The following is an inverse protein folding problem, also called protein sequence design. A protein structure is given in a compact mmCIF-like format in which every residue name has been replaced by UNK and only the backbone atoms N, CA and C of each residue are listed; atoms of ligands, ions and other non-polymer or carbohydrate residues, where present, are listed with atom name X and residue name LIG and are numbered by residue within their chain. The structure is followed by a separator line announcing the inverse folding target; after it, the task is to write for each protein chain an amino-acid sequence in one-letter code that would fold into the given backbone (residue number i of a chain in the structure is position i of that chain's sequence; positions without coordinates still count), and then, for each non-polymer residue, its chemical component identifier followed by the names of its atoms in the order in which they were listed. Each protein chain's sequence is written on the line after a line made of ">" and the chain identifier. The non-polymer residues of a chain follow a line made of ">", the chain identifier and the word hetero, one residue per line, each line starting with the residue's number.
data_IF_209129000290
#
_entry.id   IF_209129000290
#
_cell.length_a   1.000
_cell.length_b   1.000
_cell.length_c   1.000
_cell.angle_alpha   90.00
_cell.angle_beta   90.00
_cell.angle_gamma   90.00
#
_symmetry.space_group_name_H-M   'P 1'
#
loop_
_entity.id
_entity.type
_entity.pdbx_description
1 polymer ?
#
# COMPACT_ATOMS: atom_id res chain seq x y z
N UNK A 1 -17.63 -16.76 18.07
CA UNK A 1 -16.66 -16.07 17.30
C UNK A 1 -15.50 -17.05 17.39
N UNK A 2 -14.70 -17.43 16.44
CA UNK A 2 -13.63 -17.40 16.55
C UNK A 2 -12.35 -16.47 16.76
N UNK A 3 -11.41 -17.37 17.97
CA UNK A 3 -10.13 -16.84 18.37
C UNK A 3 -8.98 -16.74 17.47
N UNK A 4 -8.55 -15.59 17.04
CA UNK A 4 -7.15 -15.75 16.25
C UNK A 4 -6.07 -16.77 17.09
N UNK A 5 -5.79 -17.51 16.21
CA UNK A 5 -4.75 -17.82 16.89
C UNK A 5 -2.90 -17.30 16.38
N UNK A 6 -1.96 -17.36 17.13
CA UNK A 6 -0.68 -16.91 16.68
C UNK A 6 -0.43 -17.21 15.27
N UNK A 7 -0.39 -18.43 14.82
CA UNK A 7 -0.18 -18.39 13.35
C UNK A 7 -1.37 -17.94 12.60
N UNK A 8 -2.46 -17.55 12.37
CA UNK A 8 -3.34 -16.49 12.15
C UNK A 8 -3.18 -15.13 11.97
N UNK A 9 -2.23 -15.06 13.13
CA UNK A 9 -1.37 -13.29 12.95
C UNK A 9 -0.57 -13.02 12.54
N UNK A 10 0.33 -14.39 12.54
CA UNK A 10 1.63 -14.16 12.03
C UNK A 10 1.90 -14.60 10.35
N UNK A 11 0.66 -15.47 9.91
CA UNK A 11 0.40 -15.18 8.55
C UNK A 11 -0.37 -14.27 7.84
N UNK A 12 -0.72 -13.02 8.22
CA UNK A 12 -1.54 -12.05 8.01
C UNK A 12 -0.61 -11.54 6.56
N UNK A 13 0.64 -11.32 6.74
CA UNK A 13 1.04 -10.98 5.87
C UNK A 13 1.47 -11.64 4.33
N UNK A 14 1.17 -13.08 4.86
CA UNK A 14 1.02 -14.04 3.41
C UNK A 14 -0.32 -14.24 2.82
N UNK A 15 -1.09 -13.47 3.29
CA UNK A 15 -2.19 -12.56 2.07
C UNK A 15 -1.78 -12.64 0.80
N UNK A 16 -2.47 -12.92 -0.59
CA UNK A 16 -2.16 -11.98 -2.09
C UNK A 16 -3.10 -12.18 -2.54
N UNK A 17 -3.40 -10.83 -3.37
CA UNK A 17 -4.31 -10.40 -3.99
C UNK A 17 -3.46 -10.14 -4.94
N UNK A 18 -4.76 -11.05 -6.39
CA UNK A 18 -4.00 -10.29 -7.53
C UNK A 18 -4.70 -9.20 -8.22
N UNK A 19 -4.10 -7.68 -8.61
CA UNK A 19 -4.69 -7.36 -9.21
C UNK A 19 -4.64 -6.73 -10.57
N UNK A 20 -5.35 -6.56 -11.35
CA UNK A 20 -5.15 -6.34 -13.02
C UNK A 20 -5.16 -4.77 -13.23
N UNK A 21 -3.95 -4.77 -14.11
CA UNK A 21 -3.56 -2.96 -14.26
C UNK A 21 -3.81 -3.20 -15.88
N UNK A 22 -5.00 -2.13 -16.01
CA UNK A 22 -5.25 -2.00 -17.48
C UNK A 22 -3.98 -1.16 -18.28
N UNK A 23 -3.29 -0.78 -18.18
CA UNK A 23 -2.43 0.07 -18.95
C UNK A 23 -1.70 -1.10 -19.78
N UNK A 24 -1.53 -1.94 -18.58
CA UNK A 24 -0.52 -3.31 -19.21
C UNK A 24 -1.70 -4.77 -20.09
N UNK A 25 -2.99 -4.46 -19.71
CA UNK A 25 -3.61 -5.20 -19.76
C UNK A 25 -3.27 -7.17 -19.06
N UNK A 26 -3.16 -6.75 -17.92
CA UNK A 26 -1.87 -7.69 -17.40
C UNK A 26 -2.37 -7.69 -15.88
N UNK A 27 -1.60 -8.47 -15.15
CA UNK A 27 -2.34 -9.46 -13.47
C UNK A 27 -0.71 -8.92 -12.56
N UNK A 28 -0.40 -8.03 -11.89
CA UNK A 28 0.70 -8.41 -10.26
C UNK A 28 -0.28 -9.04 -9.02
N UNK A 29 0.79 -9.73 -8.35
CA UNK A 29 0.36 -10.30 -7.51
C UNK A 29 0.69 -9.07 -6.30
N UNK A 30 -0.23 -8.81 -5.20
CA UNK A 30 0.01 -7.89 -4.17
C UNK A 30 -0.05 -8.17 -2.76
N UNK A 31 0.32 -7.67 -1.67
CA UNK A 31 0.13 -8.17 0.04
C UNK A 31 -0.18 -7.29 0.38
N UNK A 32 -0.87 -7.28 2.16
CA UNK A 32 -0.69 -5.98 2.51
C UNK A 32 0.85 -5.96 3.21
N UNK A 33 0.88 -4.66 3.73
CA UNK A 33 2.11 -4.32 4.54
C UNK A 33 1.93 -4.54 6.25
N UNK A 34 2.76 -5.03 6.87
CA UNK A 34 2.96 -4.93 8.71
C UNK A 34 2.72 -3.95 8.38
N UNK A 35 2.80 -4.08 10.43
CA UNK A 35 2.83 -2.58 10.92
C UNK A 35 4.04 -2.04 11.22
N UNK A 36 4.96 -3.14 11.10
CA UNK A 36 6.53 -2.48 11.10
C UNK A 36 7.20 -1.68 9.65
N UNK A 37 6.80 -2.49 8.46
CA UNK A 37 6.74 -1.90 7.08
C UNK A 37 5.96 0.02 6.69
N UNK A 38 4.53 -0.09 7.68
CA UNK A 38 3.45 0.87 7.53
C UNK A 38 4.51 1.69 8.53
N UNK A 39 4.93 1.78 9.64
CA UNK A 39 5.69 2.24 10.59
C UNK A 39 7.07 2.77 9.69
N UNK A 40 7.96 2.54 9.11
CA UNK A 40 8.90 2.57 8.15
C UNK A 40 9.04 3.50 6.90
N UNK A 41 7.28 2.89 6.62
CA UNK A 41 7.10 3.83 5.37
C UNK A 41 6.65 5.30 5.93
N UNK A 42 6.43 5.19 6.92
CA UNK A 42 5.56 6.57 7.23
C UNK A 42 6.78 7.48 8.17
N UNK A 43 7.73 6.69 8.85
CA UNK A 43 8.97 7.25 9.07
C UNK A 43 9.75 8.57 8.51
N UNK A 44 10.00 8.02 7.39
CA UNK A 44 10.64 8.81 6.13
C UNK A 44 10.08 9.81 6.21
N UNK A 45 8.63 10.32 6.19
CA UNK A 45 8.05 11.42 6.34
C UNK A 45 7.70 12.31 6.98
N UNK A 46 8.86 12.59 8.01
CA UNK A 46 8.47 13.69 9.02
C UNK A 46 7.13 13.65 9.90
N UNK A 47 7.02 14.95 9.96
CA UNK A 47 5.43 15.16 11.16
C UNK A 47 4.40 14.80 10.16
N UNK A 48 3.96 13.77 10.11
CA UNK A 48 2.91 13.00 8.89
C UNK A 48 1.43 13.68 10.61
N UNK A 49 0.53 14.25 9.93
CA UNK A 49 -1.00 14.47 10.98
C UNK A 49 -1.13 13.09 11.12
N UNK A 50 -1.97 12.68 11.98
CA UNK A 50 -2.15 11.77 12.13
C UNK A 50 -4.42 12.09 12.32
N UNK A 51 -4.82 10.60 11.79
CA UNK A 51 -6.53 11.08 12.19
C UNK A 51 -6.48 10.29 13.60
N UNK A 52 -8.09 10.51 14.19
CA UNK A 52 -8.57 10.59 15.31
C UNK A 52 -8.99 8.71 15.52
N UNK A 53 -8.65 7.74 14.67
CA UNK A 53 -8.29 6.36 14.75
C UNK A 53 -6.81 5.82 14.37
N UNK A 54 -5.97 6.72 14.79
CA UNK A 54 -4.21 6.53 14.90
C UNK A 54 -3.50 6.08 13.46
N UNK A 55 -4.69 6.30 12.40
CA UNK A 55 -4.14 6.06 11.24
C UNK A 55 -3.49 7.29 10.68
N UNK A 56 -2.62 7.50 9.21
CA UNK A 56 -2.08 8.66 8.76
C UNK A 56 -2.89 9.19 8.08
N UNK A 57 -3.16 11.04 8.20
CA UNK A 57 -4.00 11.41 7.26
C UNK A 57 -3.21 12.36 5.98
N UNK A 58 -3.33 11.42 4.97
CA UNK A 58 -2.78 11.14 3.63
C UNK A 58 -3.06 12.50 3.04
N UNK A 59 -4.49 13.30 3.36
CA UNK A 59 -5.18 14.49 2.55
C UNK A 59 -4.41 15.71 2.76
N UNK A 60 -3.38 15.99 3.61
CA UNK A 60 -2.70 17.27 4.24
C UNK A 60 -1.42 16.93 3.77
N UNK A 61 -0.60 15.94 2.96
CA UNK A 61 0.70 15.98 2.49
C UNK A 61 0.25 16.56 1.21
N UNK A 62 1.36 17.19 0.68
CA UNK A 62 2.02 17.56 -0.76
C UNK A 62 1.46 16.46 -1.69
N UNK A 63 2.18 16.60 -2.46
CA UNK A 63 1.99 15.36 -4.01
C UNK A 63 2.84 14.88 -3.86
N UNK A 64 3.92 15.67 -3.93
CA UNK A 64 5.15 14.73 -4.28
C UNK A 64 5.67 13.76 -3.41
N UNK A 65 5.24 14.26 -2.00
CA UNK A 65 5.41 13.29 -1.11
C UNK A 65 4.44 11.97 -1.30
N UNK A 66 3.04 12.43 -1.31
CA UNK A 66 2.08 11.33 -1.58
C UNK A 66 2.61 10.54 -2.70
N UNK A 67 3.02 10.81 -4.01
CA UNK A 67 3.63 9.71 -4.60
C UNK A 67 4.69 9.39 -4.28
N UNK A 68 5.60 9.81 -3.37
CA UNK A 68 6.76 8.59 -3.46
C UNK A 68 6.02 8.14 -2.06
N UNK A 69 5.38 8.20 -1.07
CA UNK A 69 4.69 6.99 -0.09
C UNK A 69 4.09 5.68 -0.85
N UNK A 70 3.32 6.16 -2.23
CA UNK A 70 2.72 5.16 -3.27
C UNK A 70 3.77 4.32 -3.73
N UNK A 71 4.70 4.78 -4.10
CA UNK A 71 5.57 4.38 -4.84
C UNK A 71 6.53 3.32 -4.00
N UNK A 72 6.34 3.30 -2.87
CA UNK A 72 7.60 2.80 -1.77
C UNK A 72 6.67 1.73 -1.05
N UNK A 73 5.09 1.57 -1.11
CA UNK A 73 4.46 0.81 -0.75
C UNK A 73 3.96 0.03 -1.91
N UNK A 74 4.04 0.48 -2.75
CA UNK A 74 3.83 -0.32 -4.18
C UNK A 74 5.35 -1.73 -4.30
N UNK A 75 6.39 -1.15 -3.98
CA UNK A 75 7.73 -1.68 -3.88
C UNK A 75 7.71 -2.53 -2.76
N UNK A 76 7.06 -2.41 -1.37
CA UNK A 76 7.47 -3.07 -0.46
C UNK A 76 5.88 -4.12 -0.51
N UNK A 77 5.06 -3.54 -0.65
CA UNK A 77 3.56 -4.42 -1.22
C UNK A 77 3.76 -5.77 -2.39
N UNK A 78 4.34 -5.35 -3.60
CA UNK A 78 4.50 -6.14 -4.86
C UNK A 78 4.83 -7.56 -4.70
N UNK A 79 4.22 -8.46 -5.27
CA UNK A 79 5.35 -9.93 -5.00
C UNK A 79 5.53 -10.65 -6.25
N UNK A 80 4.55 -10.34 -7.39
CA UNK A 80 5.29 -10.66 -9.06
C UNK A 80 4.57 -10.18 -9.91
N UNK A 81 5.75 -9.16 -10.53
CA UNK A 81 7.03 -9.31 -10.73
C UNK A 81 7.45 -8.13 -8.99
N UNK A 82 8.91 -8.86 -9.15
CA UNK A 82 8.93 -7.93 -7.98
C UNK A 82 10.05 -7.10 -8.65
N UNK A 83 9.64 -5.65 -8.17
CA UNK A 83 10.74 -4.86 -8.89
C UNK A 83 11.02 -3.45 -7.76
N UNK A 84 12.10 -3.10 -7.68
CA UNK A 84 13.09 -1.98 -7.10
C UNK A 84 11.85 -0.80 -6.96
N UNK A 85 11.84 0.38 -6.11
CA UNK A 85 11.59 1.44 -6.53
C UNK A 85 12.18 2.17 -7.89
N UNK A 86 13.18 1.93 -8.34
CA UNK A 86 14.10 2.48 -9.34
C UNK A 86 13.04 1.65 -10.88
N UNK A 87 12.86 0.87 -10.89
CA UNK A 87 11.98 -0.27 -12.08
C UNK A 87 10.82 0.36 -12.32
N UNK A 88 10.04 0.87 -10.61
CA UNK A 88 8.81 1.49 -10.38
C UNK A 88 8.33 2.36 -11.04
N UNK A 89 9.69 3.54 -11.02
CA UNK A 89 9.47 4.96 -11.81
C UNK A 89 9.44 4.69 -13.28
N UNK A 90 9.83 3.65 -13.71
CA UNK A 90 10.07 3.84 -15.56
C UNK A 90 8.53 3.18 -15.99
N UNK A 91 7.80 2.60 -15.15
CA UNK A 91 6.47 2.32 -15.32
C UNK A 91 5.52 3.14 -15.97
N UNK A 92 4.44 3.33 -16.52
CA UNK A 92 3.36 4.00 -16.75
C UNK A 92 3.03 4.72 -15.70
N UNK A 93 2.96 5.83 -16.28
CA UNK A 93 2.57 7.23 -15.21
C UNK A 93 0.97 6.80 -14.44
N UNK A 94 1.10 7.24 -13.11
CA UNK A 94 0.04 6.25 -12.52
C UNK A 94 0.16 5.15 -12.29
N UNK A 95 0.69 4.11 -12.58
CA UNK A 95 0.40 2.71 -11.83
C UNK A 95 1.49 2.48 -10.93
N UNK A 96 1.98 2.65 -10.55
CA UNK A 96 3.07 2.35 -9.06
C UNK A 96 2.08 3.46 -7.90
N UNK A 97 1.51 4.31 -8.11
CA UNK A 97 0.60 4.96 -7.06
C UNK A 97 -0.51 4.21 -6.95
N UNK A 98 -1.36 3.79 -8.19
CA UNK A 98 -2.62 2.82 -8.34
C UNK A 98 -1.97 1.68 -7.54
N UNK A 99 -0.79 0.87 -7.83
CA UNK A 99 -0.34 -0.62 -6.91
C UNK A 99 -0.25 -0.05 -5.47
N UNK A 100 0.41 0.73 -5.31
CA UNK A 100 0.70 1.58 -3.82
C UNK A 100 -0.81 1.88 -3.11
N UNK A 101 -1.09 2.44 -3.70
CA UNK A 101 -3.20 2.50 -3.25
C UNK A 101 -3.52 1.17 -2.75
N UNK A 102 -3.42 0.17 -3.54
CA UNK A 102 -4.13 -0.93 -3.46
C UNK A 102 -3.76 -1.56 -2.06
N UNK A 103 -2.64 -1.58 -1.91
CA UNK A 103 -1.22 -2.12 -0.76
C UNK A 103 -2.09 -1.53 0.38
N UNK A 104 -1.85 -0.07 0.20
CA UNK A 104 -2.13 0.64 1.30
C UNK A 104 -3.48 0.02 1.74
N UNK A 105 -4.26 -0.06 0.88
CA UNK A 105 -6.03 -0.38 0.98
C UNK A 105 -6.69 -1.84 1.99
N UNK A 106 -5.83 -2.63 1.17
CA UNK A 106 -5.66 -4.18 1.84
C UNK A 106 -4.76 -4.52 3.09
N UNK A 107 -3.78 -3.35 3.34
CA UNK A 107 -3.21 -3.28 4.76
C UNK A 107 -4.19 -2.35 5.41
N UNK A 108 -5.42 -2.08 5.21
CA UNK A 108 -5.77 -1.29 6.56
C UNK A 108 -6.32 0.27 6.76
N UNK A 109 -4.86 0.65 5.89
CA UNK A 109 -4.59 2.45 6.19
C UNK A 109 -5.67 3.60 5.31
N UNK A 110 -6.12 2.99 4.00
CA UNK A 110 -7.58 3.61 3.62
C UNK A 110 -8.80 2.69 3.83
N UNK A 111 -9.85 3.34 4.54
CA UNK A 111 -10.92 2.51 4.74
C UNK A 111 -11.83 2.53 3.10
N UNK A 112 -12.73 1.29 2.98
CA UNK A 112 -13.05 0.97 1.75
C UNK A 112 -14.23 2.31 1.48
N UNK A 113 -14.35 2.56 2.38
CA UNK A 113 -15.71 4.13 2.49
C UNK A 113 -15.01 5.17 1.20
N UNK A 114 -13.74 5.20 1.19
CA UNK A 114 -13.03 6.23 0.41
C UNK A 114 -12.94 5.62 -0.91
N UNK A 115 -12.64 4.42 -0.82
CA UNK A 115 -12.31 3.64 -2.30
C UNK A 115 -13.86 3.96 -3.40
N UNK A 116 -14.97 3.67 -2.51
CA UNK A 116 -16.24 3.75 -3.36
C UNK A 116 -17.10 4.85 -3.65
N UNK A 117 -15.93 6.42 -3.59
CA UNK A 117 -16.36 7.71 -3.90
C UNK A 117 -16.29 8.26 -5.23
N UNK A 118 -15.59 7.27 -6.41
CA UNK A 118 -15.80 7.56 -7.52
C UNK A 118 -16.56 6.63 -8.71
#
# INVERSE_FOLDING_TARGET
>A
MRKLTKEDILKGKNRRETLYIKEYDAEVVIRPLTDGELTELFSLIGNLPVKEDGTPDLSKIDVATNFEILRRAASMGLVEPKLTIEELADMFFGVPEFIGAKVLEISGVVSEEESKKK
#
